data_IF_916313086990
#
_entry.id   IF_916313086990
#
_cell.length_a   1.000
_cell.length_b   1.000
_cell.length_c   1.000
_cell.angle_alpha   90.00
_cell.angle_beta   90.00
_cell.angle_gamma   90.00
#
_symmetry.space_group_name_H-M   'P 1'
#
loop_
_entity.id
_entity.type
_entity.pdbx_description
1 polymer ?
#
# COMPACT_ATOMS: atom_id res chain seq x y z
N UNK A 1 2.82 9.03 -17.84
CA UNK A 1 3.50 9.66 -17.06
C UNK A 1 5.05 9.30 -17.19
N UNK A 2 5.75 10.51 -16.90
CA UNK A 2 7.47 10.16 -17.04
C UNK A 2 7.93 10.11 -16.01
N UNK A 3 9.42 9.56 -15.90
CA UNK A 3 9.78 9.02 -14.57
C UNK A 3 10.34 10.40 -13.33
N UNK A 4 10.20 11.51 -14.83
CA UNK A 4 10.51 12.89 -13.79
C UNK A 4 9.33 13.07 -12.95
N UNK A 5 8.44 12.76 -13.53
CA UNK A 5 7.33 13.33 -12.93
C UNK A 5 6.71 12.09 -11.85
N UNK A 6 7.00 10.84 -11.80
CA UNK A 6 7.34 10.10 -10.56
C UNK A 6 7.85 10.63 -9.26
N UNK A 7 8.87 10.98 -9.77
CA UNK A 7 9.86 11.49 -9.08
C UNK A 7 9.11 12.88 -7.87
N UNK A 8 8.92 13.73 -8.79
CA UNK A 8 8.38 14.76 -8.21
C UNK A 8 7.21 14.84 -6.98
N UNK A 9 6.12 13.94 -8.03
CA UNK A 9 4.87 13.11 -6.98
C UNK A 9 5.49 12.66 -6.33
N UNK A 10 6.35 11.26 -5.75
CA UNK A 10 6.70 10.80 -4.56
C UNK A 10 7.56 12.25 -3.51
N UNK A 11 8.63 12.83 -4.39
CA UNK A 11 9.23 13.80 -3.15
C UNK A 11 8.20 14.56 -2.41
N UNK A 12 6.90 15.33 -3.20
CA UNK A 12 6.12 16.35 -3.01
C UNK A 12 5.20 15.36 -1.65
N UNK A 13 4.53 14.24 -1.90
CA UNK A 13 4.49 12.96 -0.92
C UNK A 13 5.07 13.03 0.09
N UNK A 14 6.28 12.51 0.12
CA UNK A 14 7.10 12.19 1.23
C UNK A 14 7.55 13.61 2.20
N UNK A 15 7.07 14.56 1.57
CA UNK A 15 7.42 15.72 1.84
C UNK A 15 6.45 16.32 2.92
N UNK A 16 5.28 15.93 2.57
CA UNK A 16 4.37 16.65 3.43
C UNK A 16 4.34 16.37 5.05
N UNK A 17 3.70 17.30 5.48
CA UNK A 17 3.68 17.12 7.21
C UNK A 17 3.14 15.83 7.80
N UNK A 18 1.89 15.20 7.44
CA UNK A 18 1.50 13.71 7.98
C UNK A 18 2.77 12.79 7.66
N UNK A 19 3.78 12.81 7.15
CA UNK A 19 4.65 11.75 6.79
C UNK A 19 5.76 12.43 7.14
N UNK A 20 6.13 13.24 7.91
CA UNK A 20 7.27 13.43 8.24
C UNK A 20 7.78 12.66 9.39
N UNK A 21 6.69 11.70 9.92
CA UNK A 21 7.68 10.71 10.91
C UNK A 21 8.39 9.57 10.32
N UNK A 22 8.16 9.28 9.08
CA UNK A 22 8.70 8.27 7.92
C UNK A 22 9.66 8.50 7.78
N UNK A 23 10.46 9.57 8.04
CA UNK A 23 11.99 9.95 7.43
C UNK A 23 12.72 9.79 9.11
N UNK A 24 11.86 9.34 10.08
CA UNK A 24 12.44 9.14 11.70
C UNK A 24 12.76 7.81 11.98
N UNK A 25 11.77 6.88 10.81
CA UNK A 25 12.03 5.29 10.52
C UNK A 25 12.52 4.70 9.56
N UNK A 26 13.95 4.48 9.78
CA UNK A 26 14.70 3.71 7.82
C UNK A 26 14.09 2.64 7.78
N UNK A 27 13.14 1.61 8.51
CA UNK A 27 12.87 0.44 7.84
C UNK A 27 11.44 0.86 6.74
N UNK A 28 10.41 1.75 7.93
CA UNK A 28 9.28 2.14 6.69
C UNK A 28 9.54 2.72 5.54
N UNK A 29 11.07 3.75 5.72
CA UNK A 29 11.14 4.17 4.08
C UNK A 29 11.84 3.33 2.90
N UNK A 30 12.59 2.15 3.98
CA UNK A 30 13.07 1.56 2.77
C UNK A 30 11.78 0.56 2.37
N UNK A 31 10.68 0.36 3.21
CA UNK A 31 9.51 -0.66 2.39
C UNK A 31 8.78 -0.46 1.70
N UNK A 32 8.24 1.55 1.92
CA UNK A 32 7.77 2.34 0.32
C UNK A 32 8.58 2.60 -0.35
N UNK A 33 10.21 2.70 -0.10
CA UNK A 33 10.73 3.03 -1.32
C UNK A 33 10.56 2.06 -2.64
N UNK A 34 10.69 0.38 -1.92
CA UNK A 34 10.52 -0.22 -2.70
C UNK A 34 9.52 -0.42 -3.54
N UNK A 35 8.10 -0.17 -2.86
CA UNK A 35 7.06 0.06 -3.37
C UNK A 35 6.52 0.95 -4.28
N UNK A 36 6.99 2.29 -4.03
CA UNK A 36 6.91 3.41 -4.63
C UNK A 36 7.89 3.24 -5.88
N UNK A 37 8.31 2.67 -5.93
CA UNK A 37 10.02 2.29 -6.94
C UNK A 37 9.04 1.29 -8.19
N UNK A 38 8.37 0.42 -7.91
CA UNK A 38 7.94 -0.73 -9.09
C UNK A 38 6.53 -0.10 -8.83
N UNK A 39 5.45 0.74 -8.90
CA UNK A 39 4.21 1.28 -9.16
C UNK A 39 4.26 1.46 -10.34
N UNK A 40 3.01 1.33 -11.13
CA UNK A 40 2.58 2.01 -12.15
C UNK A 40 2.62 3.31 -12.06
N UNK A 41 3.10 4.33 -13.01
CA UNK A 41 2.64 5.57 -12.52
C UNK A 41 1.24 6.28 -12.80
N UNK A 42 0.10 5.52 -13.45
CA UNK A 42 -1.39 5.48 -13.61
C UNK A 42 -1.86 5.17 -11.73
N UNK A 43 -1.39 4.30 -10.80
CA UNK A 43 -1.35 4.01 -9.69
C UNK A 43 -1.14 5.02 -8.67
N UNK A 44 0.46 5.41 -8.50
CA UNK A 44 1.10 6.88 -8.21
C UNK A 44 0.44 7.43 -8.39
N UNK A 45 -0.63 8.40 -9.40
CA UNK A 45 -1.06 9.18 -9.49
C UNK A 45 -2.38 9.16 -8.91
N UNK A 46 -3.22 7.98 -8.41
CA UNK A 46 -4.59 8.08 -7.75
C UNK A 46 -4.22 7.87 -6.05
N UNK A 47 -3.01 7.42 -6.20
CA UNK A 47 -2.58 7.29 -4.44
C UNK A 47 -2.09 8.75 -4.05
N UNK A 48 -0.99 9.14 -4.87
CA UNK A 48 0.01 10.17 -4.59
C UNK A 48 -0.81 11.63 -4.80
N UNK A 49 -1.75 11.50 -5.70
CA UNK A 49 -2.19 12.98 -6.16
C UNK A 49 -3.07 13.51 -4.96
N UNK A 50 -3.51 14.68 -5.23
CA UNK A 50 -4.03 16.27 -4.48
C UNK A 50 -5.46 15.68 -4.48
N UNK A 51 -6.26 15.00 -5.51
CA UNK A 51 -7.65 14.54 -5.35
C UNK A 51 -7.88 14.12 -4.20
N UNK A 52 -7.39 13.27 -3.96
CA UNK A 52 -7.29 11.97 -3.12
C UNK A 52 -5.93 11.45 -2.25
N UNK A 53 -5.29 12.30 -1.12
CA UNK A 53 -4.43 11.62 -1.22
C UNK A 53 -4.10 9.98 -0.07
N UNK A 54 -3.31 9.59 -0.24
CA UNK A 54 -3.16 8.69 0.47
C UNK A 54 -2.07 9.20 1.70
N UNK A 55 -2.48 9.09 3.06
CA UNK A 55 -1.99 9.49 4.07
C UNK A 55 -2.09 8.20 5.01
N UNK A 56 -0.17 7.59 5.22
CA UNK A 56 0.22 6.88 5.90
C UNK A 56 0.46 7.34 7.70
N UNK A 57 -0.43 6.59 8.17
CA UNK A 57 -0.04 7.20 9.71
C UNK A 57 0.59 5.81 10.39
N UNK A 58 1.63 6.11 11.11
CA UNK A 58 2.02 5.49 11.99
C UNK A 58 1.84 4.52 12.98
N UNK A 59 2.51 3.47 13.30
CA UNK A 59 1.69 2.16 13.88
C UNK A 59 0.95 2.76 15.56
N UNK A 60 0.00 2.34 15.40
CA UNK A 60 -0.66 2.58 16.84
C UNK A 60 0.24 1.71 18.04
N UNK A 61 0.43 2.98 19.08
CA UNK A 61 0.85 2.15 20.45
C UNK A 61 -0.11 2.68 21.38
N UNK A 62 -0.62 3.77 21.37
CA UNK A 62 -1.38 4.25 21.96
C UNK A 62 -2.42 5.49 21.00
N UNK A 63 -3.38 5.48 21.48
CA UNK A 63 -5.00 6.55 20.87
C UNK A 63 -3.89 7.79 20.27
N UNK A 64 -3.96 8.50 19.30
CA UNK A 64 -3.31 9.53 18.24
C UNK A 64 -4.55 10.32 18.27
N UNK A 65 -4.09 11.35 18.07
CA UNK A 65 -4.84 12.66 17.54
C UNK A 65 -4.38 13.07 16.32
N UNK A 66 -4.67 12.68 14.97
CA UNK A 66 -3.52 13.57 13.98
C UNK A 66 -4.49 14.87 13.02
N UNK A 67 -4.50 15.82 12.83
CA UNK A 67 -4.99 16.86 12.39
C UNK A 67 -4.40 17.31 11.19
N UNK A 68 -5.16 16.67 10.26
CA UNK A 68 -4.70 17.27 8.92
C UNK A 68 -5.07 18.70 8.43
N UNK A 69 -4.65 19.80 8.08
CA UNK A 69 -5.21 20.93 7.46
C UNK A 69 -4.58 21.22 5.73
N UNK A 70 -5.47 20.80 5.36
CA UNK A 70 -5.21 20.82 4.10
C UNK A 70 -6.90 20.87 3.24
N UNK A 71 -6.97 20.69 2.22
CA UNK A 71 -8.30 21.19 1.48
C UNK A 71 -8.26 19.40 0.83
N UNK A 72 -8.80 18.66 0.77
CA UNK A 72 -9.02 17.32 0.69
C UNK A 72 -10.71 16.84 -0.51
N UNK A 73 -10.29 17.45 -1.70
CA UNK A 73 -10.88 17.95 -2.47
C UNK A 73 -11.91 16.40 -2.45
N UNK A 74 -11.74 15.15 -2.59
CA UNK A 74 -12.23 14.34 -2.62
C UNK A 74 -12.04 13.52 -1.25
N UNK A 75 -11.89 13.77 -0.61
CA UNK A 75 -11.25 12.71 0.67
C UNK A 75 -9.97 12.27 1.18
N UNK A 76 -9.71 11.34 1.68
CA UNK A 76 -8.37 10.73 2.17
C UNK A 76 -8.15 9.41 1.93
N UNK A 77 -7.40 8.90 1.36
CA UNK A 77 -7.00 7.22 1.64
C UNK A 77 -5.87 7.20 2.90
N UNK A 78 -6.40 6.39 4.05
CA UNK A 78 -5.83 6.07 5.26
C UNK A 78 -5.42 4.85 5.36
N UNK A 79 -4.30 5.04 5.54
CA UNK A 79 -3.31 3.70 5.57
C UNK A 79 -3.03 3.68 6.84
N UNK A 80 -3.19 2.80 8.31
CA UNK A 80 -2.56 2.88 9.19
C UNK A 80 -1.93 1.47 9.71
N UNK A 81 -0.45 1.96 9.92
CA UNK A 81 0.28 0.95 9.89
C UNK A 81 0.23 0.41 11.04
N UNK A 82 0.76 -1.31 11.12
CA UNK A 82 1.27 -2.49 12.19
C UNK A 82 2.65 -2.71 12.47
N UNK A 83 2.90 -1.78 13.70
CA UNK A 83 4.07 -2.40 14.40
C UNK A 83 4.69 -4.27 13.53
N UNK A 84 3.66 -4.26 13.75
CA UNK A 84 4.30 -6.69 13.82
C UNK A 84 3.97 -6.36 12.37
N UNK A 85 4.07 -5.17 11.44
CA UNK A 85 4.82 -5.66 9.77
C UNK A 85 6.31 -5.98 9.63
N UNK A 86 6.91 -5.04 10.74
CA UNK A 86 8.39 -5.02 10.56
C UNK A 86 8.84 -6.57 11.59
N UNK A 87 8.60 -7.56 11.81
CA UNK A 87 8.69 -8.20 12.32
C UNK A 87 8.31 -9.24 11.51
N UNK A 88 7.93 -9.61 10.31
CA UNK A 88 7.79 -10.03 9.01
C UNK A 88 8.92 -10.14 8.30
N UNK A 89 9.54 -11.37 7.49
CA UNK A 89 10.63 -10.73 6.84
C UNK A 89 10.38 -9.82 5.46
N UNK A 90 11.17 -8.66 5.48
CA UNK A 90 11.17 -7.68 4.71
C UNK A 90 10.07 -7.96 3.30
N UNK A 91 10.38 -9.47 2.44
CA UNK A 91 9.44 -9.41 1.56
C UNK A 91 7.84 -9.77 1.29
N UNK A 92 7.68 -9.99 2.93
CA UNK A 92 6.27 -10.61 2.89
C UNK A 92 5.78 -9.35 3.49
N UNK A 93 6.24 -8.20 4.09
CA UNK A 93 6.07 -6.87 4.76
C UNK A 93 5.65 -6.45 3.42
N UNK A 94 6.26 -6.24 2.39
CA UNK A 94 5.75 -5.53 1.10
C UNK A 94 4.92 -6.10 0.17
N UNK A 95 4.96 -7.49 0.19
CA UNK A 95 3.62 -7.42 -0.21
C UNK A 95 2.69 -7.34 0.41
N UNK A 96 2.02 -7.63 1.86
CA UNK A 96 0.59 -7.07 2.29
C UNK A 96 0.82 -5.76 2.07
N UNK A 97 1.68 -4.82 2.20
CA UNK A 97 1.57 -3.17 1.88
C UNK A 97 1.28 -2.97 0.45
N UNK A 98 1.81 -4.10 -0.58
CA UNK A 98 1.29 -3.60 -2.09
C UNK A 98 -0.61 -4.23 -2.20
N UNK A 99 -0.36 -4.72 -1.42
CA UNK A 99 -2.03 -5.93 -1.45
C UNK A 99 -2.48 -4.45 -0.89
N UNK A 100 -2.39 -3.90 0.90
CA UNK A 100 -3.45 -2.30 0.62
C UNK A 100 -3.30 -1.46 0.32
N UNK A 101 -2.29 -0.94 -1.19
CA UNK A 101 -2.52 0.02 -1.50
C UNK A 101 -3.17 -0.38 -3.01
N UNK A 102 -3.48 -1.47 -3.27
CA UNK A 102 -3.75 -2.34 -4.32
C UNK A 102 -5.62 -1.77 -4.07
N UNK A 103 -5.95 -2.34 -2.76
CA UNK A 103 -7.33 -1.61 -2.39
C UNK A 103 -7.78 -0.32 -3.09
N UNK A 104 -6.91 0.45 -2.26
CA UNK A 104 -7.30 2.17 -2.31
C UNK A 104 -7.41 2.40 -3.93
N UNK A 105 -6.84 1.63 -4.66
CA UNK A 105 -6.67 1.59 -6.10
C UNK A 105 -7.74 0.66 -7.26
N UNK A 106 -8.40 -0.24 -6.53
CA UNK A 106 -9.42 -0.74 -6.90
C UNK A 106 -11.24 -0.72 -6.59
N UNK A 107 -10.73 -1.07 -5.11
CA UNK A 107 -11.93 -0.90 -4.17
C UNK A 107 -12.61 0.69 -4.51
N UNK A 108 -13.91 0.62 -5.51
CA UNK A 108 -14.17 1.88 -5.44
C UNK A 108 -15.50 2.27 -5.16
N UNK A 109 -15.94 1.04 -3.78
CA UNK A 109 -17.08 0.75 -2.89
C UNK A 109 -16.67 -0.52 -1.92
N UNK A 110 -17.54 -0.28 -0.98
CA UNK A 110 -17.24 -1.32 0.28
C UNK A 110 -18.48 -2.36 -0.93
N UNK A 111 -17.99 -3.21 -1.31
CA UNK A 111 -18.77 -4.19 -1.73
C UNK A 111 -18.81 -5.41 -0.86
N UNK A 112 -20.18 -5.61 -0.86
CA UNK A 112 -20.06 -6.90 0.33
C UNK A 112 -19.38 -8.01 -0.09
N UNK A 113 -18.56 -8.17 -0.59
CA UNK A 113 -17.77 -9.75 -0.75
C UNK A 113 -15.98 -9.62 -0.50
N UNK A 114 -15.96 -9.25 0.63
CA UNK A 114 -14.09 -9.91 1.13
C UNK A 114 -13.58 -10.38 -0.04
N UNK A 115 -13.70 -11.59 0.39
CA UNK A 115 -13.18 -12.50 -1.05
C UNK A 115 -12.96 -11.99 -2.26
N UNK A 116 -13.88 -11.61 -2.61
CA UNK A 116 -13.60 -11.08 -4.05
C UNK A 116 -12.51 -9.59 -4.05
N UNK A 117 -13.10 -8.64 -3.42
CA UNK A 117 -11.83 -7.44 -3.04
C UNK A 117 -10.60 -8.10 -2.92
N UNK A 118 -10.57 -9.05 -2.11
CA UNK A 118 -9.11 -9.40 -1.56
C UNK A 118 -8.20 -9.65 -2.79
N UNK A 119 -9.13 -10.85 -3.70
CA UNK A 119 -8.89 -11.50 -4.90
C UNK A 119 -8.38 -10.04 -6.33
N UNK A 120 -9.48 -8.86 -6.19
CA UNK A 120 -8.79 -8.00 -7.13
C UNK A 120 -7.50 -7.27 -7.02
N UNK A 121 -7.47 -6.88 -5.22
CA UNK A 121 -6.06 -6.45 -4.90
C UNK A 121 -5.17 -7.06 -5.19
N UNK A 122 -5.49 -8.07 -4.80
CA UNK A 122 -3.67 -9.49 -5.21
C UNK A 122 -3.40 -9.46 -6.26
N UNK A 123 -4.42 -9.52 -7.38
CA UNK A 123 -4.44 -9.15 -8.66
C UNK A 123 -3.29 -7.90 -9.28
N UNK A 124 -3.58 -6.96 -8.93
CA UNK A 124 -3.20 -5.56 -8.95
C UNK A 124 -1.86 -5.36 -8.07
N UNK A 125 -1.58 -5.80 -7.11
CA UNK A 125 -0.09 -6.27 -6.22
C UNK A 125 0.47 -6.93 -7.13
N UNK A 126 -0.13 -8.03 -8.35
CA UNK A 126 0.86 -8.90 -8.97
C UNK A 126 1.21 -8.21 -10.11
N UNK A 127 0.05 -7.73 -10.60
CA UNK A 127 0.73 -6.65 -11.85
C UNK A 127 1.62 -5.82 -11.84
N UNK A 128 1.73 -4.86 -10.31
CA UNK A 128 2.70 -3.71 -9.88
C UNK A 128 4.20 -4.62 -9.90
N UNK A 129 3.89 -6.32 -10.16
CA UNK A 129 5.51 -7.15 -9.82
C UNK A 129 5.21 -7.83 -8.26
N UNK A 130 4.66 -7.43 -7.76
CA UNK A 130 4.49 -8.25 -6.50
C UNK A 130 4.29 -9.26 -5.81
N UNK A 131 4.11 -10.14 -7.05
CA UNK A 131 3.47 -12.12 -7.16
C UNK A 131 4.20 -12.63 -5.80
N UNK A 132 5.74 -13.10 -6.17
CA UNK A 132 6.60 -13.64 -4.92
C UNK A 132 6.19 -13.08 -3.32
N UNK A 133 6.34 -11.57 -2.95
CA UNK A 133 6.54 -11.23 -1.83
C UNK A 133 5.04 -11.58 -1.30
N UNK A 134 4.23 -11.47 -2.02
CA UNK A 134 2.53 -11.61 -1.99
C UNK A 134 2.38 -12.85 -1.63
N UNK A 135 2.92 -14.20 -2.19
CA UNK A 135 2.93 -15.33 -2.14
C UNK A 135 3.43 -16.13 -0.74
N UNK A 136 4.46 -15.45 -0.73
CA UNK A 136 5.48 -15.66 0.54
C UNK A 136 4.17 -15.41 1.81
N UNK A 137 3.43 -13.62 1.96
CA UNK A 137 3.03 -13.60 2.75
C UNK A 137 1.58 -14.62 2.91
N UNK A 138 0.93 -14.67 2.11
CA UNK A 138 -0.15 -15.86 2.10
C UNK A 138 0.24 -17.23 2.42
N UNK A 139 0.93 -17.57 2.14
CA UNK A 139 1.57 -19.27 2.42
C UNK A 139 2.16 -19.34 3.73
N UNK A 140 2.50 -18.25 4.20
CA UNK A 140 2.46 -18.08 5.96
C UNK A 140 1.02 -17.83 6.65
N UNK A 141 0.40 -17.23 6.18
CA UNK A 141 -1.49 -16.97 6.60
C UNK A 141 -2.38 -17.62 6.70
N UNK A 142 -2.50 -18.68 5.59
CA UNK A 142 -3.34 -18.95 4.71
C UNK A 142 -3.17 -20.76 4.40
N UNK A 143 -4.07 -21.36 4.62
CA UNK A 143 -3.95 -23.00 4.25
C UNK A 143 -3.89 -22.62 2.47
N UNK A 144 -2.99 -23.82 2.42
CA UNK A 144 -2.39 -24.13 0.64
C UNK A 144 -3.41 -24.00 -0.43
N UNK A 145 -5.04 -24.84 0.00
CA UNK A 145 -6.13 -24.67 -0.80
C UNK A 145 -7.09 -23.07 -0.69
N UNK A 146 -6.10 -22.24 0.26
CA UNK A 146 -7.33 -20.97 0.31
C UNK A 146 -7.21 -20.66 -1.27
N UNK A 147 -8.36 -19.84 -1.48
CA UNK A 147 -8.41 -19.56 -3.03
C UNK A 147 -7.36 -18.14 -3.39
N UNK A 148 -7.22 -17.54 -2.44
CA UNK A 148 -5.65 -15.86 -2.89
C UNK A 148 -4.99 -16.82 -2.95
N UNK A 149 -3.95 -17.93 -2.41
CA UNK A 149 -2.96 -18.46 -2.61
C UNK A 149 -3.06 -19.12 -3.59
N UNK A 150 -4.41 -19.68 -4.37
CA UNK A 150 -4.46 -20.64 -5.79
C UNK A 150 -4.02 -19.07 -7.13
N UNK A 151 -5.04 -17.85 -6.99
CA UNK A 151 -4.82 -16.90 -7.51
C UNK A 151 -3.74 -16.52 -7.36
N UNK A 152 -3.05 -16.21 -6.85
CA UNK A 152 -1.48 -15.51 -6.86
C UNK A 152 -0.59 -16.26 -7.77
N UNK A 153 -0.22 -17.76 -7.08
CA UNK A 153 0.08 -18.58 -8.33
C UNK A 153 -0.57 -18.71 -9.28
N UNK A 154 -1.25 -19.02 -10.24
CA UNK A 154 -1.90 -18.58 -11.26
C UNK A 154 -1.38 -17.18 -11.93
N UNK A 155 -1.33 -16.10 -11.52
CA UNK A 155 -1.57 -14.81 -11.94
C UNK A 155 0.22 -15.06 -12.54
N UNK A 156 -0.12 -14.75 -14.09
CA UNK A 156 0.77 -14.33 -15.12
C UNK A 156 1.46 -13.40 -15.40
#
# INVERSE_FOLDING_TARGET
>A
MSESSKESLIRHWANSAPHAWLKENPLWVELFAELLARMPGKALQKLLGSARPLIVLPPVYFGRVVRLTAALPAGANILQLDARLLDRPRDEAVGILAHELAHLCVVTAPHADELKNDLEADQVACRWGFRTQLAQALGRDLESDHPRILAVQNAA
#
